data_IF_120785473536
#
_entry.id   IF_120785473536
#
_cell.length_a   1.000
_cell.length_b   1.000
_cell.length_c   1.000
_cell.angle_alpha   90.00
_cell.angle_beta   90.00
_cell.angle_gamma   90.00
#
_symmetry.space_group_name_H-M   'P 1'
#
loop_
_entity.id
_entity.type
_entity.pdbx_description
1 polymer ?
#
# COMPACT_ATOMS: atom_id res chain seq x y z
N UNK A 1 -2.80 -15.86 -5.05
CA UNK A 1 -2.27 -16.47 -4.38
C UNK A 1 -3.27 -17.85 -5.45
N UNK A 2 -2.39 -18.93 -6.23
CA UNK A 2 -3.54 -19.71 -6.82
C UNK A 2 -3.74 -21.51 -5.52
N UNK A 3 -4.35 -21.16 -5.05
CA UNK A 3 -4.77 -21.97 -3.55
C UNK A 3 -4.40 -23.74 -4.16
N UNK A 4 -4.04 -23.80 -4.95
CA UNK A 4 -3.96 -25.22 -5.20
C UNK A 4 -2.21 -25.35 -5.57
N UNK A 5 -1.36 -24.27 -6.46
CA UNK A 5 0.30 -24.35 -6.60
C UNK A 5 0.80 -23.02 -6.36
N UNK A 6 0.01 -22.07 -5.52
CA UNK A 6 0.86 -20.92 -4.90
C UNK A 6 1.57 -19.62 -6.11
N UNK A 7 0.83 -20.03 -7.45
CA UNK A 7 1.31 -19.02 -8.08
C UNK A 7 0.20 -17.79 -8.39
N UNK A 8 1.07 -16.89 -8.85
CA UNK A 8 -0.16 -15.39 -9.12
C UNK A 8 0.02 -15.18 -10.52
N UNK A 9 -1.11 -15.35 -11.05
CA UNK A 9 -1.59 -15.41 -12.31
C UNK A 9 -2.46 -14.25 -12.10
N UNK A 10 -1.46 -13.20 -13.21
CA UNK A 10 -2.23 -12.25 -13.39
C UNK A 10 -3.35 -11.81 -14.71
N UNK A 11 -3.95 -12.39 -14.49
CA UNK A 11 -5.58 -12.49 -15.42
C UNK A 11 -5.93 -11.15 -16.15
N UNK A 12 -5.53 -10.20 -15.97
CA UNK A 12 -6.04 -8.82 -16.60
C UNK A 12 -4.52 -8.00 -16.73
N UNK A 13 -3.34 -8.71 -17.19
CA UNK A 13 -1.98 -8.48 -17.45
C UNK A 13 -1.57 -7.77 -16.33
N UNK A 14 -0.17 -7.44 -16.78
CA UNK A 14 0.57 -6.66 -16.34
C UNK A 14 1.44 -5.22 -16.78
N UNK A 15 1.77 -4.35 -15.62
CA UNK A 15 2.59 -3.19 -16.36
C UNK A 15 1.55 -2.22 -16.50
N UNK A 16 -0.12 -2.24 -16.62
CA UNK A 16 -0.28 -1.06 -16.57
C UNK A 16 -0.20 -0.21 -15.88
N UNK A 17 -0.14 -0.21 -14.09
CA UNK A 17 0.12 0.68 -13.54
C UNK A 17 1.68 1.50 -13.19
N UNK A 18 2.49 0.82 -14.18
CA UNK A 18 3.98 1.28 -14.16
C UNK A 18 3.92 2.53 -15.29
N UNK A 19 3.26 2.10 -16.41
CA UNK A 19 2.93 2.93 -17.75
C UNK A 19 2.11 4.51 -17.19
N UNK A 20 1.35 3.93 -15.61
CA UNK A 20 0.38 5.02 -16.04
C UNK A 20 1.13 5.95 -14.56
N UNK A 21 1.62 5.85 -13.90
CA UNK A 21 2.46 6.66 -12.95
C UNK A 21 3.88 6.96 -13.70
N UNK A 22 4.41 6.40 -14.96
CA UNK A 22 5.01 6.82 -15.79
C UNK A 22 5.05 8.54 -16.64
N UNK A 23 3.11 8.33 -17.28
CA UNK A 23 2.77 9.12 -17.79
C UNK A 23 2.38 10.15 -16.64
N UNK A 24 2.08 10.10 -15.84
CA UNK A 24 1.80 11.01 -14.82
C UNK A 24 2.64 11.96 -14.00
N UNK A 25 4.04 11.47 -14.55
CA UNK A 25 5.26 11.51 -13.63
C UNK A 25 4.93 11.50 -11.88
N UNK A 26 4.35 10.32 -11.92
CA UNK A 26 3.54 9.65 -10.06
C UNK A 26 4.45 8.73 -9.86
N UNK A 27 4.83 8.01 -8.83
CA UNK A 27 4.68 6.99 -7.89
C UNK A 27 3.85 5.93 -7.73
N UNK A 28 4.70 4.17 -8.19
CA UNK A 28 3.88 3.56 -7.95
C UNK A 28 3.95 2.70 -6.49
N UNK A 29 3.39 3.19 -5.44
CA UNK A 29 2.68 2.62 -4.30
C UNK A 29 2.90 1.25 -3.87
N UNK A 30 2.38 0.00 -4.62
CA UNK A 30 2.18 -1.02 -4.59
C UNK A 30 1.35 -1.74 -5.58
N UNK A 31 1.49 -3.37 -6.10
CA UNK A 31 0.60 -3.94 -6.14
C UNK A 31 0.00 -4.66 -5.48
N UNK A 32 -2.08 -5.12 -5.47
CA UNK A 32 -2.29 -5.55 -4.46
C UNK A 32 -2.76 -6.83 -5.48
N UNK A 33 -2.63 -8.37 -4.97
CA UNK A 33 -3.50 -9.46 -5.78
C UNK A 33 -4.87 -9.07 -5.79
N UNK A 34 -5.10 -9.83 -6.60
CA UNK A 34 -6.47 -10.06 -6.34
C UNK A 34 -6.72 -12.06 -6.31
N UNK A 35 -7.33 -11.65 -5.08
CA UNK A 35 -8.00 -13.26 -4.19
C UNK A 35 -8.59 -13.03 -3.27
N UNK A 36 -9.15 -14.53 -3.39
CA UNK A 36 -11.04 -14.14 -2.90
C UNK A 36 -10.79 -14.11 -1.63
N UNK A 37 -10.06 -14.49 -1.14
CA UNK A 37 -10.19 -14.28 0.47
C UNK A 37 -10.05 -13.33 1.36
N UNK A 38 -9.55 -11.99 0.16
CA UNK A 38 -9.49 -10.82 0.78
C UNK A 38 -11.38 -10.11 0.61
N UNK A 39 -11.76 -10.35 -0.32
CA UNK A 39 -13.18 -10.09 -0.80
C UNK A 39 -14.01 -10.80 0.22
N UNK A 40 -13.76 -11.87 0.76
CA UNK A 40 -14.94 -12.58 1.69
C UNK A 40 -14.22 -12.42 3.56
N UNK A 41 -13.60 -11.79 3.64
CA UNK A 41 -12.49 -10.93 4.44
C UNK A 41 -13.66 -9.72 4.80
N UNK A 42 -13.03 -8.62 3.72
CA UNK A 42 -14.34 -7.42 3.86
C UNK A 42 -15.55 -7.97 3.43
N UNK A 43 -16.30 -8.64 2.79
CA UNK A 43 -18.08 -9.13 2.94
C UNK A 43 -18.34 -9.08 4.67
N UNK A 44 -17.25 -9.81 5.06
CA UNK A 44 -17.59 -10.26 6.21
C UNK A 44 -17.56 -9.13 7.66
N UNK A 45 -17.02 -8.02 7.19
CA UNK A 45 -17.01 -6.94 7.87
C UNK A 45 -15.48 -6.60 8.70
N UNK A 46 -14.84 -8.02 8.52
CA UNK A 46 -13.34 -7.84 9.35
C UNK A 46 -11.92 -7.81 8.31
N UNK A 47 -11.39 -7.32 8.36
CA UNK A 47 -10.39 -6.84 7.46
C UNK A 47 -9.26 -7.86 6.93
N UNK A 48 -8.74 -8.17 6.51
CA UNK A 48 -7.96 -9.23 6.21
C UNK A 48 -6.59 -8.84 7.13
N UNK A 49 -5.95 -7.37 7.54
CA UNK A 49 -4.95 -7.50 8.36
C UNK A 49 -5.25 -7.34 9.94
N UNK A 50 -6.38 -8.02 10.21
CA UNK A 50 -7.45 -8.56 11.60
C UNK A 50 -7.74 -10.08 11.18
N UNK A 51 -8.37 -10.27 10.46
CA UNK A 51 -8.98 -11.81 10.23
C UNK A 51 -7.57 -12.73 9.71
N UNK A 52 -6.30 -12.44 9.44
CA UNK A 52 -5.31 -13.01 8.90
C UNK A 52 -4.16 -12.51 9.14
N UNK A 53 -3.59 -11.84 10.12
CA UNK A 53 -2.39 -11.04 10.76
C UNK A 53 -1.19 -11.62 10.21
N UNK A 54 -0.93 -12.87 9.93
CA UNK A 54 0.32 -13.82 9.50
C UNK A 54 0.13 -13.87 7.67
N UNK A 55 -0.48 -13.85 7.25
CA UNK A 55 -0.71 -13.31 5.69
C UNK A 55 0.32 -12.47 4.78
N UNK A 56 0.24 -13.25 4.02
CA UNK A 56 1.19 -12.44 2.92
C UNK A 56 0.46 -11.44 2.59
N UNK A 57 -1.10 -11.65 2.75
CA UNK A 57 -1.74 -10.10 2.14
C UNK A 57 -1.78 -8.94 3.21
N UNK A 58 -1.38 -9.28 4.50
CA UNK A 58 -1.57 -8.97 5.62
C UNK A 58 0.04 -7.62 5.61
N UNK A 59 1.03 -8.68 5.37
CA UNK A 59 2.37 -7.99 5.39
C UNK A 59 2.31 -6.97 4.18
N UNK A 60 1.49 -7.31 2.73
CA UNK A 60 1.69 -6.65 1.72
C UNK A 60 1.12 -5.29 2.13
N UNK A 61 -0.28 -5.57 2.62
CA UNK A 61 -0.90 -4.01 3.24
C UNK A 61 -0.23 -3.16 4.40
N UNK A 62 0.57 -3.86 5.16
CA UNK A 62 1.63 -3.07 6.24
C UNK A 62 2.75 -2.15 5.51
N UNK A 63 3.47 -2.83 4.51
CA UNK A 63 4.25 -2.60 3.28
C UNK A 63 3.73 -1.11 3.10
N UNK A 64 2.95 -1.40 2.31
CA UNK A 64 2.12 -0.13 1.56
C UNK A 64 1.56 0.84 2.50
N UNK A 65 1.26 0.57 3.68
CA UNK A 65 1.11 1.89 4.38
C UNK A 65 2.12 2.56 4.88
N UNK A 66 3.10 1.40 5.30
CA UNK A 66 4.50 2.16 5.33
C UNK A 66 4.75 2.82 4.37
N UNK A 67 4.93 2.94 3.23
CA UNK A 67 5.49 3.31 2.08
C UNK A 67 4.84 4.77 1.87
N UNK A 68 3.25 4.94 2.06
CA UNK A 68 2.56 6.08 2.14
C UNK A 68 3.19 6.61 2.93
N UNK A 69 2.69 6.40 4.54
CA UNK A 69 3.65 7.59 5.50
C UNK A 69 5.06 7.82 5.30
N UNK A 70 6.33 6.50 4.76
CA UNK A 70 7.16 7.24 4.78
C UNK A 70 7.36 8.60 3.45
N UNK A 71 6.60 8.42 2.64
CA UNK A 71 6.59 9.22 1.66
C UNK A 71 5.90 10.58 2.12
N UNK A 72 4.67 11.02 2.52
CA UNK A 72 4.06 11.89 3.29
C UNK A 72 4.78 12.65 4.06
N UNK A 73 5.71 11.74 5.84
CA UNK A 73 6.46 12.39 6.10
C UNK A 73 7.64 13.42 5.30
N UNK A 74 8.26 13.00 4.12
CA UNK A 74 9.46 13.30 3.21
C UNK A 74 8.64 14.89 2.64
N UNK A 75 7.18 15.24 2.52
CA UNK A 75 6.51 15.49 1.22
C UNK A 75 6.01 16.75 2.37
N UNK A 76 5.73 16.55 3.72
CA UNK A 76 5.48 17.19 4.55
C UNK A 76 6.29 18.96 5.00
N UNK A 77 6.24 19.99 5.04
CA UNK A 77 7.12 21.06 5.66
C UNK A 77 7.67 20.72 6.80
N UNK A 78 8.64 20.55 7.36
CA UNK A 78 9.30 20.97 8.63
C UNK A 78 9.00 21.44 9.66
N UNK A 79 8.11 21.11 10.49
CA UNK A 79 7.60 21.98 11.75
C UNK A 79 8.86 22.26 12.12
N UNK A 80 9.22 23.63 12.28
CA UNK A 80 10.23 24.12 12.99
C UNK A 80 10.70 23.70 14.78
N UNK A 81 11.32 22.93 15.01
CA UNK A 81 11.46 22.46 16.42
C UNK A 81 11.88 23.87 17.37
N UNK A 82 12.23 24.97 16.75
CA UNK A 82 12.25 26.34 17.46
C UNK A 82 10.96 27.35 17.01
N UNK A 83 10.29 27.87 18.29
CA UNK A 83 9.71 29.29 17.84
C UNK A 83 10.87 30.45 17.44
N UNK A 84 10.98 31.21 16.39
CA UNK A 84 12.01 31.88 16.24
C UNK A 84 11.44 33.70 16.87
N UNK A 85 11.94 33.52 18.15
CA UNK A 85 11.46 35.23 18.96
C UNK A 85 12.54 35.76 18.31
N UNK A 86 11.78 36.66 17.50
CA UNK A 86 12.45 37.95 17.01
C UNK A 86 12.15 38.90 18.52
N UNK A 87 13.43 38.99 19.05
CA UNK A 87 13.68 39.92 20.03
C UNK A 87 13.84 41.38 18.88
N UNK A 88 12.70 42.48 19.61
CA UNK A 88 13.10 43.92 18.41
C UNK A 88 14.12 44.61 19.06
#
# INVERSE_FOLDING_TARGET
ICSHCGHHEPIFGTGGAEKLVQKYNSRLLGQMPLHISLREDLDRGTPTVISRPESEFADMYRQLAGRVAAQMYWQGEAIPTEIAFRAL
#
